data_IF_973294480094
#
_entry.id   IF_973294480094
#
_cell.length_a   1.000
_cell.length_b   1.000
_cell.length_c   1.000
_cell.angle_alpha   90.00
_cell.angle_beta   90.00
_cell.angle_gamma   90.00
#
_symmetry.space_group_name_H-M   'P 1'
#
loop_
_entity.id
_entity.type
_entity.pdbx_description
1 polymer ?
#
# COMPACT_ATOMS: atom_id res chain seq x y z
N UNK A 1 -11.34 -9.64 10.88
CA UNK A 1 -11.00 -8.31 11.50
C UNK A 1 -11.64 -7.40 10.96
N UNK A 2 -12.02 -6.25 11.58
CA UNK A 2 -13.05 -5.28 10.93
C UNK A 2 -12.29 -4.14 11.55
N UNK A 3 -12.20 -3.27 10.67
CA UNK A 3 -11.81 -1.57 10.97
C UNK A 3 -10.19 -1.43 11.43
N UNK A 4 -9.48 -2.62 10.67
CA UNK A 4 -7.59 -2.60 11.17
C UNK A 4 -7.40 -1.49 9.78
N UNK A 5 -6.64 -0.66 10.15
CA UNK A 5 -5.21 0.14 9.19
C UNK A 5 -3.82 -0.87 9.05
N UNK A 6 -4.51 -1.63 7.82
CA UNK A 6 -2.99 -2.19 7.67
C UNK A 6 -2.55 -1.59 6.37
N UNK A 7 -0.70 -1.34 7.16
CA UNK A 7 0.37 -0.82 6.31
C UNK A 7 0.85 -1.80 5.24
N UNK A 8 1.23 -1.91 4.01
CA UNK A 8 1.58 -2.45 2.89
C UNK A 8 2.64 -1.93 2.48
N UNK A 9 3.74 -2.60 3.10
CA UNK A 9 5.37 -2.63 2.11
C UNK A 9 4.89 -2.75 0.83
N UNK A 10 6.30 -1.79 -0.17
CA UNK A 10 6.15 -2.00 -1.47
C UNK A 10 7.02 -2.79 -2.14
N UNK A 11 8.51 -3.21 -2.16
CA UNK A 11 9.14 -3.79 -2.85
C UNK A 11 9.34 -5.16 -2.32
N UNK A 12 9.34 -6.54 -2.92
CA UNK A 12 9.45 -7.44 -2.40
C UNK A 12 8.07 -7.87 -1.73
N UNK A 13 7.01 -7.01 -1.36
CA UNK A 13 5.88 -7.33 -1.36
C UNK A 13 4.35 -7.39 -1.70
N UNK A 14 4.14 -5.75 -2.40
CA UNK A 14 3.66 -5.52 -3.45
C UNK A 14 4.01 -5.87 -4.80
N UNK A 15 5.40 -5.72 -5.27
CA UNK A 15 6.08 -5.33 -6.46
C UNK A 15 7.15 -6.23 -6.16
N UNK A 16 7.59 -7.45 -7.33
CA UNK A 16 8.84 -8.36 -6.75
C UNK A 16 10.19 -7.37 -7.69
N UNK A 17 11.20 -7.39 -7.43
CA UNK A 17 12.67 -7.29 -7.72
C UNK A 17 12.75 -6.58 -9.16
N UNK A 18 11.31 -6.67 -10.15
CA UNK A 18 11.18 -6.42 -11.62
C UNK A 18 10.23 -5.00 -11.47
N UNK A 19 9.95 -4.92 -10.31
CA UNK A 19 8.49 -4.06 -10.43
C UNK A 19 7.59 -4.28 -10.40
N UNK A 20 7.22 -5.81 -10.95
CA UNK A 20 5.98 -6.12 -11.55
C UNK A 20 5.12 -6.78 -10.31
N UNK A 21 3.64 -6.93 -10.43
CA UNK A 21 2.90 -6.95 -9.21
C UNK A 21 2.96 -8.53 -9.08
N UNK A 22 3.04 -8.70 -7.29
CA UNK A 22 3.16 -10.04 -7.15
C UNK A 22 2.00 -10.87 -6.99
N UNK A 23 1.74 -11.58 -7.83
CA UNK A 23 0.54 -12.17 -8.49
C UNK A 23 -0.10 -13.09 -7.09
N UNK A 24 -1.86 -11.99 -7.26
CA UNK A 24 -2.54 -12.62 -6.14
C UNK A 24 -2.58 -10.92 -5.76
N UNK A 25 -1.78 -10.32 -5.78
CA UNK A 25 -2.16 -9.00 -4.82
C UNK A 25 -3.35 -8.11 -4.42
N UNK A 26 -3.27 -8.28 -5.95
CA UNK A 26 -4.69 -6.68 -6.16
C UNK A 26 -5.96 -7.43 -5.06
N UNK A 27 -6.50 -8.49 -5.38
CA UNK A 27 -7.19 -9.57 -5.43
C UNK A 27 -7.05 -10.07 -3.46
N UNK A 28 -5.87 -10.14 -3.07
CA UNK A 28 -5.21 -10.03 -1.41
C UNK A 28 -5.96 -9.02 -0.89
N UNK A 29 -5.49 -7.60 -1.33
CA UNK A 29 -5.94 -6.45 -1.16
C UNK A 29 -7.62 -5.71 -1.19
N UNK A 30 -7.99 -6.41 -2.35
CA UNK A 30 -9.76 -6.37 -2.39
C UNK A 30 -10.06 -6.72 -1.24
N UNK A 31 -9.86 -8.14 -1.12
CA UNK A 31 -10.24 -8.75 0.15
C UNK A 31 -10.25 -8.22 1.08
N UNK A 32 -9.00 -7.63 2.11
CA UNK A 32 -8.75 -6.80 2.93
C UNK A 32 -9.78 -5.69 3.11
N UNK A 33 -10.07 -4.64 1.70
CA UNK A 33 -11.04 -3.71 2.01
C UNK A 33 -12.43 -3.90 1.60
N UNK A 34 -12.91 -5.35 1.37
CA UNK A 34 -14.14 -6.05 1.71
C UNK A 34 -14.64 -6.24 3.02
N UNK A 35 -13.36 -6.61 3.84
CA UNK A 35 -13.48 -7.10 5.31
C UNK A 35 -13.67 -5.80 6.25
N UNK A 36 -13.68 -4.56 5.73
CA UNK A 36 -13.85 -3.54 5.97
C UNK A 36 -12.60 -2.59 6.45
N UNK A 37 -11.33 -3.42 6.60
CA UNK A 37 -9.66 -2.74 7.02
C UNK A 37 -9.59 -1.54 5.67
N UNK A 38 -8.76 -0.64 5.95
CA UNK A 38 -8.64 0.64 5.65
C UNK A 38 -6.42 0.16 5.33
N UNK A 39 -6.56 0.50 4.28
CA UNK A 39 -5.07 0.02 3.35
C UNK A 39 -4.30 1.13 3.04
N UNK A 40 -2.97 1.29 3.54
CA UNK A 40 -1.74 2.35 3.45
C UNK A 40 -1.02 1.86 2.79
N UNK A 41 -0.21 2.46 1.66
CA UNK A 41 0.79 2.07 1.06
C UNK A 41 2.41 2.58 1.81
N UNK A 42 3.23 2.18 2.23
CA UNK A 42 4.22 2.43 2.75
C UNK A 42 5.47 1.68 2.06
N UNK A 43 6.84 2.98 1.82
CA UNK A 43 7.65 2.67 1.45
C UNK A 43 9.09 3.22 1.94
N UNK A 44 10.47 2.51 2.58
CA UNK A 44 11.25 3.46 2.84
C UNK A 44 11.99 4.84 1.73
N UNK A 45 11.88 4.10 0.49
CA UNK A 45 11.63 5.19 -0.44
C UNK A 45 10.95 6.76 -0.45
N UNK A 46 10.20 6.12 0.09
CA UNK A 46 8.95 7.86 0.71
C UNK A 46 7.56 7.44 -0.15
N UNK A 47 7.02 8.70 0.19
CA UNK A 47 5.66 8.50 -0.38
C UNK A 47 5.18 8.36 -2.26
N UNK A 48 5.88 9.67 -2.60
CA UNK A 48 6.10 9.54 -4.02
C UNK A 48 6.33 8.01 -4.59
N UNK A 49 7.09 7.64 -4.07
CA UNK A 49 7.41 6.35 -4.71
C UNK A 49 6.34 5.45 -4.35
N UNK A 50 6.11 5.49 -3.21
CA UNK A 50 5.08 4.24 -3.31
C UNK A 50 3.65 4.82 -4.19
N UNK A 51 3.42 6.29 -4.20
CA UNK A 51 2.23 6.62 -4.83
C UNK A 51 2.26 6.25 -6.45
N UNK A 52 3.41 6.58 -7.09
CA UNK A 52 4.10 5.90 -8.31
C UNK A 52 4.02 4.80 -8.90
N UNK A 53 4.09 3.85 -7.59
CA UNK A 53 4.08 2.29 -8.14
C UNK A 53 2.34 2.02 -7.73
N UNK A 54 1.69 2.66 -6.61
CA UNK A 54 0.53 2.74 -6.98
C UNK A 54 -0.75 2.88 -8.09
N UNK A 55 0.05 4.08 -8.54
CA UNK A 55 -0.56 4.45 -9.72
C UNK A 55 -0.37 4.02 -11.49
N UNK A 56 1.40 2.93 -11.21
CA UNK A 56 1.45 2.02 -12.43
C UNK A 56 0.95 1.02 -12.77
N UNK A 57 -0.17 0.40 -11.31
CA UNK A 57 -0.41 -0.92 -11.01
C UNK A 57 -1.83 -1.01 -11.35
N UNK A 58 -2.55 0.63 -11.36
CA UNK A 58 -4.11 0.82 -11.34
C UNK A 58 -4.48 0.34 -9.81
N UNK A 59 -3.99 0.88 -8.67
CA UNK A 59 -4.04 0.40 -7.46
C UNK A 59 -4.73 1.43 -6.54
N UNK A 60 -4.40 3.24 -6.76
CA UNK A 60 -4.13 4.04 -6.64
C UNK A 60 -5.32 4.39 -5.47
N UNK A 61 -6.71 3.75 -5.82
CA UNK A 61 -8.38 3.54 -5.62
C UNK A 61 -8.17 2.91 -4.43
N UNK A 62 -7.45 2.61 -4.28
CA UNK A 62 -7.05 0.74 -2.73
C UNK A 62 -6.54 1.51 -1.61
N UNK A 63 -5.73 2.86 -1.85
CA UNK A 63 -4.70 2.98 -0.56
C UNK A 63 -5.52 4.29 -0.36
N UNK A 64 -5.62 4.82 1.74
CA UNK A 64 -6.06 5.45 1.65
C UNK A 64 -4.85 6.81 1.97
N UNK A 65 -4.57 8.13 1.36
CA UNK A 65 -3.71 8.89 1.46
C UNK A 65 -3.73 10.00 2.80
N UNK A 66 -3.45 9.74 4.14
CA UNK A 66 -3.24 10.58 5.05
C UNK A 66 -2.19 11.52 5.35
N UNK A 67 -2.48 12.85 5.54
CA UNK A 67 -1.74 13.25 6.71
C UNK A 67 -1.91 12.37 8.02
N UNK A 68 -0.62 11.95 7.97
CA UNK A 68 -0.83 11.54 9.65
C UNK A 68 0.12 12.46 11.02
N UNK A 69 -0.91 13.54 11.41
CA UNK A 69 0.44 14.04 12.46
C UNK A 69 1.02 13.43 13.40
N UNK A 70 2.08 13.42 13.56
CA UNK A 70 3.04 12.74 14.83
C UNK A 70 3.31 11.28 14.48
N UNK A 71 2.85 10.71 13.61
CA UNK A 71 3.24 9.26 13.46
C UNK A 71 3.77 9.39 12.32
N UNK A 72 5.36 9.52 12.77
CA UNK A 72 6.36 9.22 11.41
C UNK A 72 6.77 7.75 11.88
N UNK A 73 5.83 6.85 11.00
CA UNK A 73 6.31 5.88 10.47
C UNK A 73 7.07 5.57 9.04
N UNK A 74 7.20 6.68 8.75
CA UNK A 74 7.78 7.17 7.13
C UNK A 74 9.48 7.17 7.79
N UNK A 75 10.24 6.97 7.02
CA UNK A 75 11.47 6.67 6.58
C UNK A 75 11.54 8.17 6.50
N UNK A 76 12.85 9.16 6.64
CA UNK A 76 13.55 10.55 6.83
C UNK A 76 12.87 11.43 5.37
#
# INVERSE_FOLDING_TARGET
MKNANIFVDVDLTLVDQNQNLVPGAREALQRLIDRGCHLFLWSTAGRKYAEGTAARHGLTGMFAWGHWGHVSIFCN
#
